data_IF_108050901683
#
_entry.id   IF_108050901683
#
_cell.length_a   1.000
_cell.length_b   1.000
_cell.length_c   1.000
_cell.angle_alpha   90.00
_cell.angle_beta   90.00
_cell.angle_gamma   90.00
#
_symmetry.space_group_name_H-M   'P 1'
#
loop_
_entity.id
_entity.type
_entity.pdbx_description
1 polymer ?
#
# COMPACT_ATOMS: atom_id res chain seq x y z
N UNK A 1 -12.49 -6.42 -0.96
CA UNK A 1 -10.66 -6.91 -1.20
C UNK A 1 -10.70 -6.41 -2.54
N UNK A 2 -11.33 -6.38 -4.01
CA UNK A 2 -10.97 -5.77 -5.29
C UNK A 2 -11.52 -4.04 -5.25
N UNK A 3 -12.47 -3.92 -4.86
CA UNK A 3 -12.87 -2.09 -4.34
C UNK A 3 -11.84 -1.60 -3.90
N UNK A 4 -11.57 -2.58 -2.56
CA UNK A 4 -10.43 -1.83 -1.48
C UNK A 4 -9.21 -1.59 -2.25
N UNK A 5 -8.78 -2.36 -2.88
CA UNK A 5 -7.59 -2.01 -3.45
C UNK A 5 -7.74 -1.16 -4.90
N UNK A 6 -8.54 -1.06 -5.41
CA UNK A 6 -8.55 -0.01 -6.52
C UNK A 6 -9.38 1.27 -5.83
N UNK A 7 -9.66 1.56 -5.02
CA UNK A 7 -10.03 2.81 -3.71
C UNK A 7 -8.16 3.44 -3.28
N UNK A 8 -7.27 2.26 -3.00
CA UNK A 8 -6.11 2.81 -2.48
C UNK A 8 -5.48 3.25 -3.59
N UNK A 9 -5.03 2.47 -4.70
CA UNK A 9 -4.51 3.15 -6.33
C UNK A 9 -4.85 4.02 -6.51
N UNK A 10 -6.63 4.36 -6.79
CA UNK A 10 -6.88 5.43 -7.03
C UNK A 10 -6.60 7.06 -6.38
N UNK A 11 -6.04 6.80 -5.12
CA UNK A 11 -5.60 7.83 -3.78
C UNK A 11 -3.71 8.17 -4.39
N UNK A 12 -3.16 7.51 -5.71
CA UNK A 12 -2.54 7.60 -5.68
C UNK A 12 -1.96 8.01 -7.10
N UNK A 13 -3.53 7.79 -7.73
CA UNK A 13 -3.40 8.30 -9.07
C UNK A 13 -3.39 10.24 -8.60
N UNK A 14 -2.00 11.16 -9.58
CA UNK A 14 -1.90 12.44 -9.47
C UNK A 14 -0.41 12.79 -8.97
N UNK A 15 0.10 11.74 -8.32
CA UNK A 15 1.60 12.41 -7.46
C UNK A 15 1.74 12.77 -6.15
N UNK A 16 0.36 13.14 -6.26
CA UNK A 16 1.27 13.29 -4.41
C UNK A 16 -0.29 13.26 -3.91
N UNK A 17 -0.24 12.28 -2.48
CA UNK A 17 -0.92 12.65 -1.48
C UNK A 17 -2.02 11.44 -1.29
N UNK A 18 -1.79 10.13 -1.25
CA UNK A 18 -2.42 9.14 -0.38
C UNK A 18 -1.47 8.77 0.77
N UNK A 19 -2.20 9.90 2.26
CA UNK A 19 -2.12 8.85 3.43
C UNK A 19 -2.78 7.35 3.01
N UNK A 20 -2.47 6.81 3.77
CA UNK A 20 -3.34 5.66 3.65
C UNK A 20 -4.99 6.04 3.74
N UNK A 21 -4.61 6.56 5.06
CA UNK A 21 -5.95 6.91 5.75
C UNK A 21 -6.66 7.17 4.69
N UNK A 22 -6.72 8.10 3.97
CA UNK A 22 -7.32 9.29 3.12
C UNK A 22 -8.27 8.12 2.02
N UNK A 23 -8.27 7.08 1.81
CA UNK A 23 -8.70 6.26 1.73
C UNK A 23 -10.34 5.70 1.78
N UNK A 24 -10.47 5.86 2.60
CA UNK A 24 -11.37 5.79 4.17
C UNK A 24 -12.15 6.79 4.77
N UNK A 25 -12.28 8.12 4.06
CA UNK A 25 -12.87 8.88 4.64
C UNK A 25 -14.05 9.09 4.19
N UNK A 26 -15.09 8.43 4.20
CA UNK A 26 -16.19 8.35 3.98
C UNK A 26 -17.03 8.68 5.21
N UNK A 27 -17.00 8.19 6.35
CA UNK A 27 -18.14 8.30 7.72
C UNK A 27 -16.90 7.87 8.63
N UNK A 28 -17.94 8.04 9.71
CA UNK A 28 -17.07 7.61 11.17
C UNK A 28 -16.23 5.99 11.46
N UNK A 29 -15.96 5.75 10.38
CA UNK A 29 -15.71 4.32 10.74
C UNK A 29 -14.26 3.97 11.10
N UNK A 30 -14.01 3.36 12.31
CA UNK A 30 -12.80 3.15 12.58
C UNK A 30 -12.09 1.89 11.55
N UNK A 31 -10.77 2.28 11.87
CA UNK A 31 -9.60 1.13 10.83
C UNK A 31 -9.65 -0.42 11.76
N UNK A 32 -10.15 -0.54 10.85
CA UNK A 32 -9.95 -2.57 11.71
C UNK A 32 -8.57 -3.02 11.50
N UNK A 33 -7.87 -3.79 12.06
CA UNK A 33 -6.86 -4.50 12.59
C UNK A 33 -6.67 -5.25 11.08
N UNK A 34 -7.66 -5.81 10.69
CA UNK A 34 -8.02 -6.33 9.17
C UNK A 34 -7.72 -5.77 7.94
N UNK A 35 -8.22 -4.40 8.08
CA UNK A 35 -7.87 -3.46 7.15
C UNK A 35 -6.44 -3.25 7.06
N UNK A 36 -6.08 -2.63 8.19
CA UNK A 36 -4.70 -2.06 8.57
C UNK A 36 -3.50 -3.37 7.99
N UNK A 37 -4.10 -4.90 8.16
CA UNK A 37 -3.20 -5.74 7.86
C UNK A 37 -2.81 -6.05 6.27
N UNK A 38 -3.93 -5.91 5.65
CA UNK A 38 -4.26 -5.81 4.44
C UNK A 38 -3.59 -4.80 3.56
N UNK A 39 -3.74 -3.47 4.17
CA UNK A 39 -2.85 -2.43 3.32
C UNK A 39 -1.62 -2.80 3.55
N UNK A 40 -0.68 -3.23 5.11
CA UNK A 40 0.80 -3.09 5.00
C UNK A 40 1.25 -4.15 4.19
N UNK A 41 0.55 -5.27 3.50
CA UNK A 41 0.67 -6.76 3.38
C UNK A 41 0.36 -6.33 1.40
N UNK A 42 -0.21 -5.68 1.00
CA UNK A 42 -0.13 -5.31 -0.61
C UNK A 42 0.88 -3.81 -0.70
N UNK A 43 0.91 -3.05 0.61
CA UNK A 43 1.99 -2.00 0.20
C UNK A 43 3.65 -2.68 0.21
N UNK A 44 3.29 -3.76 0.90
CA UNK A 44 5.01 -4.36 1.29
C UNK A 44 4.71 -4.69 -0.88
N UNK A 45 3.79 -5.74 -1.15
CA UNK A 45 3.63 -6.33 -2.23
C UNK A 45 3.98 -5.58 -3.38
N UNK A 46 3.47 -4.57 -3.79
CA UNK A 46 3.51 -3.30 -4.59
C UNK A 46 5.23 -2.57 -4.55
N UNK A 47 5.46 -2.62 -3.64
CA UNK A 47 6.87 -2.32 -3.44
C UNK A 47 8.20 -3.25 -3.51
N UNK A 48 7.71 -4.07 -3.20
CA UNK A 48 8.56 -5.30 -3.75
C UNK A 48 8.62 -5.81 -5.21
N UNK A 49 7.82 -5.40 -5.86
CA UNK A 49 7.54 -5.33 -6.77
C UNK A 49 7.75 -3.82 -7.89
N UNK A 50 8.18 -3.37 -7.45
CA UNK A 50 8.60 -1.84 -8.09
C UNK A 50 7.45 -1.17 -8.56
N UNK A 51 6.09 -1.53 -7.98
CA UNK A 51 4.83 -0.37 -8.45
C UNK A 51 4.99 0.50 -7.97
N UNK A 52 5.29 0.49 -6.41
CA UNK A 52 5.38 1.64 -5.99
C UNK A 52 6.21 2.25 -4.94
N UNK A 53 6.91 3.20 -4.54
CA UNK A 53 7.93 3.76 -3.67
C UNK A 53 7.39 4.69 -2.60
N UNK A 54 7.94 4.82 -1.35
CA UNK A 54 7.83 5.73 0.01
C UNK A 54 9.08 6.91 -1.06
N UNK A 55 8.41 8.51 -0.52
CA UNK A 55 9.43 9.58 -0.63
C UNK A 55 9.54 9.93 0.73
N UNK A 56 10.93 9.70 0.63
CA UNK A 56 11.85 10.13 1.89
C UNK A 56 12.81 10.40 1.41
N UNK A 57 13.00 12.04 0.50
CA UNK A 57 14.62 12.45 0.39
C UNK A 57 15.49 11.47 -0.95
N UNK A 58 15.21 11.92 -2.54
CA UNK A 58 16.23 11.99 -3.12
C UNK A 58 16.93 10.33 -3.51
N UNK A 59 16.99 9.08 -2.69
CA UNK A 59 17.35 8.10 -3.00
C UNK A 59 16.53 6.81 -2.85
N UNK A 60 16.22 6.13 -3.34
CA UNK A 60 15.03 4.55 -3.42
C UNK A 60 15.83 4.18 -1.89
N UNK A 61 14.22 3.95 -1.30
CA UNK A 61 14.27 3.38 -0.29
C UNK A 61 15.04 2.16 -0.09
N UNK A 62 16.03 1.61 0.58
CA UNK A 62 16.41 0.36 0.80
C UNK A 62 15.45 -0.82 1.63
N UNK A 63 15.58 -1.99 1.63
CA UNK A 63 14.30 -3.03 1.80
C UNK A 63 14.48 -3.27 3.33
N UNK A 64 15.60 -2.75 4.10
CA UNK A 64 15.20 -2.62 5.56
C UNK A 64 14.85 -1.08 6.26
N UNK A 65 14.63 -0.21 5.33
CA UNK A 65 14.16 1.30 5.70
C UNK A 65 12.71 0.76 5.70
N UNK A 66 12.11 0.49 4.71
CA UNK A 66 10.43 0.05 4.27
C UNK A 66 10.10 -1.11 5.60
N UNK A 67 11.11 -1.90 5.92
CA UNK A 67 10.95 -2.69 6.71
C UNK A 67 10.42 -1.63 8.49
N UNK A 68 11.36 -0.72 8.38
CA UNK A 68 11.05 -0.54 9.38
C UNK A 68 9.66 0.81 9.79
N UNK A 69 9.38 1.38 8.63
CA UNK A 69 8.01 2.15 8.06
C UNK A 69 7.14 1.65 8.50
N UNK A 70 7.14 0.27 7.92
CA UNK A 70 5.63 -0.71 8.58
C UNK A 70 5.77 -1.64 9.80
N UNK A 71 7.03 -1.61 10.48
CA UNK A 71 6.63 -2.00 12.37
C UNK A 71 6.33 -0.71 12.95
N UNK A 72 7.03 0.31 12.31
CA UNK A 72 5.81 1.85 12.63
C UNK A 72 4.54 1.69 13.01
N UNK A 73 4.09 1.54 11.57
CA UNK A 73 2.48 1.09 11.55
C UNK A 73 2.11 0.08 11.98
N UNK A 74 2.59 -0.83 12.05
CA UNK A 74 2.21 -1.97 12.61
C UNK A 74 1.88 -1.80 13.88
N UNK A 75 2.87 -0.95 15.14
CA UNK A 75 2.62 -0.70 16.03
C UNK A 75 1.16 -0.03 16.55
N UNK A 76 0.92 1.02 15.56
CA UNK A 76 0.32 2.32 16.35
C UNK A 76 -1.27 2.03 15.21
N UNK A 77 -2.18 1.95 15.88
CA UNK A 77 -2.91 2.15 15.54
C UNK A 77 -3.63 3.14 14.58
N UNK A 78 -3.54 3.60 13.33
CA UNK A 78 -4.46 4.51 12.99
C UNK A 78 -6.04 5.59 13.56
N UNK A 79 -6.60 4.28 14.80
CA UNK A 79 -7.51 5.15 15.32
C UNK A 79 -7.36 6.17 16.58
N UNK A 80 -5.79 6.00 16.75
CA UNK A 80 -5.61 7.37 17.86
C UNK A 80 -4.60 8.37 17.20
N UNK A 81 -3.97 9.10 17.84
CA UNK A 81 -3.33 10.49 17.28
C UNK A 81 -2.25 10.64 16.99
N UNK A 82 -1.67 9.55 17.67
CA UNK A 82 0.10 9.01 17.40
C UNK A 82 0.08 8.17 16.02
N UNK A 83 -0.82 6.82 16.19
CA UNK A 83 -0.82 6.08 15.05
C UNK A 83 -1.74 6.75 13.61
N UNK A 84 -2.31 7.85 14.21
CA UNK A 84 -3.04 8.51 12.65
C UNK A 84 -1.87 9.41 12.14
N UNK A 85 -0.81 9.96 12.79
CA UNK A 85 0.15 10.45 12.21
C UNK A 85 1.28 9.82 12.16
N UNK A 86 1.75 8.82 12.32
CA UNK A 86 2.63 7.58 11.74
C UNK A 86 1.92 7.32 10.49
N UNK A 87 0.54 7.02 10.40
CA UNK A 87 0.46 6.45 8.78
C UNK A 87 -0.36 7.75 7.91
N UNK A 88 0.16 8.77 8.67
CA UNK A 88 0.33 9.47 7.51
C UNK A 88 1.51 10.13 7.09
N UNK A 89 2.19 10.00 8.30
CA UNK A 89 4.03 10.43 7.73
C UNK A 89 4.42 9.68 6.39
N UNK A 90 4.21 8.56 6.19
CA UNK A 90 4.83 7.88 5.15
C UNK A 90 3.72 8.00 3.87
N UNK A 91 3.88 8.63 2.39
CA UNK A 91 3.62 8.80 1.22
C UNK A 91 4.06 7.79 0.14
N UNK A 92 3.50 7.46 -0.12
CA UNK A 92 3.33 6.07 -1.33
C UNK A 92 3.02 6.88 -2.84
N UNK A 93 3.82 6.51 -3.88
CA UNK A 93 3.48 6.70 -4.71
C UNK A 93 4.13 5.75 -6.10
N UNK A 94 3.50 5.83 -7.40
CA UNK A 94 3.36 4.94 -8.36
C UNK A 94 4.80 5.56 -8.78
N UNK A 95 5.54 4.32 -9.06
CA UNK A 95 6.72 4.26 -10.21
C UNK A 95 6.35 4.28 -11.52
N UNK A 96 7.11 4.30 -12.56
CA UNK A 96 6.52 4.04 -13.85
C UNK A 96 5.64 3.03 -14.55
N UNK A 97 6.44 1.83 -13.85
CA UNK A 97 5.53 0.48 -13.94
C UNK A 97 4.07 0.95 -13.32
N UNK A 98 4.20 1.20 -12.39
CA UNK A 98 2.85 1.27 -10.83
C UNK A 98 1.65 2.49 -12.19
N UNK A 99 2.19 3.36 -12.67
CA UNK A 99 1.86 4.27 -13.00
C UNK A 99 0.90 3.82 -14.55
N UNK A 100 1.42 2.88 -15.58
CA UNK A 100 1.33 2.01 -16.33
C UNK A 100 0.17 1.04 -16.37
N UNK A 101 0.83 0.48 -15.21
CA UNK A 101 -0.50 -0.84 -14.96
C UNK A 101 -1.79 0.18 -14.36
N UNK A 102 -2.04 1.03 -13.88
CA UNK A 102 -2.74 2.28 -13.11
C UNK A 102 -3.59 2.71 -14.31
N UNK A 103 -3.23 3.19 -15.14
CA UNK A 103 -3.53 3.98 -16.48
C UNK A 103 -4.51 2.72 -17.32
N UNK A 104 -3.61 1.45 -17.10
CA UNK A 104 -4.44 0.50 -18.45
C UNK A 104 -5.27 -0.33 -17.34
N UNK A 105 -5.67 -0.17 -16.19
CA UNK A 105 -6.44 -0.82 -15.86
C UNK A 105 -7.86 0.04 -15.59
N UNK A 106 -7.46 1.83 -15.57
CA UNK A 106 -8.85 3.02 -15.67
C UNK A 106 -9.12 2.64 -17.15
N UNK A 107 -8.38 2.51 -18.03
CA UNK A 107 -8.96 2.67 -19.43
C UNK A 107 -10.21 1.53 -19.36
N UNK A 108 -9.74 0.14 -19.48
CA UNK A 108 -10.44 -0.95 -19.66
C UNK A 108 -11.21 -1.47 -17.90
N UNK A 109 -11.35 -0.85 -17.18
CA UNK A 109 -12.08 -1.50 -15.87
C UNK A 109 -12.91 -2.78 -15.96
N UNK A 110 -12.06 -3.46 -16.61
CA UNK A 110 -11.80 -4.99 -15.94
C UNK A 110 -11.02 -5.56 -15.32
N UNK A 111 -11.77 -5.23 -13.61
CA UNK A 111 -10.92 -5.47 -12.63
C UNK A 111 -10.53 -6.98 -12.28
N UNK A 112 -11.28 -7.56 -12.61
CA UNK A 112 -11.13 -9.14 -13.22
C UNK A 112 -9.48 -9.57 -13.69
N UNK A 113 -9.25 -9.09 -15.07
CA UNK A 113 -7.95 -9.13 -15.60
C UNK A 113 -6.78 -8.70 -14.96
N UNK A 114 -7.17 -7.41 -14.56
CA UNK A 114 -6.33 -6.90 -13.91
C UNK A 114 -5.46 -7.27 -12.55
N UNK A 115 -6.63 -8.33 -11.59
CA UNK A 115 -6.12 -8.92 -10.41
C UNK A 115 -5.18 -10.41 -11.06
N UNK A 116 -5.67 -10.40 -11.95
CA UNK A 116 -4.51 -11.34 -12.83
C UNK A 116 -3.32 -11.22 -13.25
N UNK A 117 -3.37 -10.06 -13.48
CA UNK A 117 -1.92 -9.69 -13.93
C UNK A 117 -1.05 -9.14 -12.46
N UNK A 118 -1.66 -8.08 -11.59
CA UNK A 118 -1.04 -7.93 -10.41
C UNK A 118 -1.22 -9.41 -9.80
N UNK A 119 -1.37 -10.28 -9.29
CA UNK A 119 -1.16 -11.83 -8.63
C UNK A 119 0.10 -12.19 -9.70
N UNK A 120 0.01 -12.12 -11.21
CA UNK A 120 1.21 -12.54 -12.26
C UNK A 120 2.64 -12.18 -11.83
N UNK A 121 2.40 -10.61 -11.73
CA UNK A 121 3.78 -9.86 -11.12
C UNK A 121 4.01 -9.66 -9.78
N UNK A 122 3.47 -10.34 -8.99
CA UNK A 122 3.76 -10.49 -7.11
C UNK A 122 4.29 -12.08 -7.93
N UNK A 123 3.74 -13.24 -8.59
CA UNK A 123 4.66 -14.52 -8.37
C UNK A 123 6.19 -14.44 -8.97
N UNK A 124 5.85 -13.13 -10.47
CA UNK A 124 7.50 -13.43 -10.63
C UNK A 124 8.25 -12.63 -10.56
N UNK A 125 7.81 -11.82 -9.33
CA UNK A 125 8.50 -11.11 -8.29
C UNK A 125 9.59 -12.01 -7.21
N UNK A 126 8.51 -13.30 -6.66
CA UNK A 126 8.55 -13.92 -5.83
C UNK A 126 8.10 -13.48 -4.50
N UNK A 127 6.96 -12.33 -4.83
CA UNK A 127 6.25 -11.76 -3.35
C UNK A 127 5.24 -12.44 -2.80
N UNK A 128 5.60 -12.38 -1.61
CA UNK A 128 4.49 -13.92 -0.82
C UNK A 128 4.82 -15.03 -0.27
N UNK A 129 6.44 -15.31 -0.79
CA UNK A 129 7.05 -16.53 -0.56
C UNK A 129 7.42 -16.38 0.69
N UNK A 130 8.15 -15.77 0.55
CA UNK A 130 8.43 -15.26 2.51
C UNK A 130 7.73 -14.27 3.05
N UNK A 131 7.18 -14.92 4.40
CA UNK A 131 6.14 -14.65 4.89
C UNK A 131 7.14 -13.71 6.16
N UNK A 132 8.13 -14.00 6.32
CA UNK A 132 9.30 -13.14 7.32
C UNK A 132 9.27 -11.32 6.78
N UNK A 133 8.83 -11.16 5.52
CA UNK A 133 8.63 -9.78 5.89
C UNK A 133 7.49 -9.02 5.42
N UNK A 134 6.61 -9.78 5.77
CA UNK A 134 5.59 -9.37 6.64
C UNK A 134 5.39 -8.92 7.48
N UNK A 135 5.25 -7.44 7.67
CA UNK A 135 4.93 -7.29 9.42
C UNK A 135 3.79 -7.39 9.73
N UNK A 136 3.35 -7.90 11.01
CA UNK A 136 1.93 -8.09 11.51
C UNK A 136 1.65 -6.83 12.20
N UNK A 137 0.38 -6.62 12.10
CA UNK A 137 -0.23 -5.67 13.02
C UNK A 137 -0.23 -6.10 14.23
N UNK A 138 0.04 -5.32 14.98
CA UNK A 138 0.41 -5.64 17.25
C UNK A 138 -0.48 -4.93 17.63
N UNK A 139 -1.48 -3.96 17.57
CA UNK A 139 -2.74 -3.15 17.87
C UNK A 139 -3.94 -4.44 18.12
N UNK A 140 -4.69 -3.51 18.98
CA UNK A 140 -6.46 -4.38 19.18
C UNK A 140 -6.81 -3.65 18.29
#
# INVERSE_FOLDING_TARGET
MLNFYKDMLSCLDGGELASLLYTYRGSTMEYSKKWCQEILDLAYRMMQSGLIWIAYFDEYDTAEEAKNIFEQMAEQSPNIAEGGAVWSTYQYYFSGAGQAFWDEWKTSDDDALYWQKLNHIFDEHHVGFDKSCFVPVKFE
#
